data_IF_927148333092
#
_entry.id   IF_927148333092
#
_cell.length_a   1.000
_cell.length_b   1.000
_cell.length_c   1.000
_cell.angle_alpha   90.00
_cell.angle_beta   90.00
_cell.angle_gamma   90.00
#
_symmetry.space_group_name_H-M   'P 1'
#
loop_
_entity.id
_entity.type
_entity.pdbx_description
1 polymer ?
#
# COMPACT_ATOMS: atom_id res chain seq x y z
N UNK A 1 15.90 31.86 -7.57
CA UNK A 1 16.66 30.82 -7.46
C UNK A 1 15.45 30.09 -7.78
N UNK A 2 15.56 29.02 -8.59
CA UNK A 2 14.39 28.08 -9.03
C UNK A 2 14.56 26.83 -8.08
N UNK A 3 14.16 27.04 -6.77
CA UNK A 3 13.92 25.79 -6.08
C UNK A 3 13.79 24.49 -6.22
N UNK A 4 12.64 24.82 -7.64
CA UNK A 4 11.69 23.51 -8.27
C UNK A 4 12.55 22.62 -8.91
N UNK A 5 13.51 23.61 -9.47
CA UNK A 5 14.65 23.30 -10.82
C UNK A 5 15.43 22.29 -10.11
N UNK A 6 16.28 22.89 -9.31
CA UNK A 6 16.79 22.88 -7.69
C UNK A 6 16.83 21.51 -7.75
N UNK A 7 15.49 20.90 -6.86
CA UNK A 7 14.84 19.74 -6.90
C UNK A 7 14.56 18.84 -7.64
N UNK A 8 13.67 19.27 -8.94
CA UNK A 8 14.58 18.24 -10.18
C UNK A 8 15.18 17.85 -10.33
N UNK A 9 16.17 18.65 -10.59
CA UNK A 9 17.69 17.97 -11.18
C UNK A 9 18.02 17.26 -9.52
N UNK A 10 18.28 17.64 -8.45
CA UNK A 10 18.82 16.78 -7.65
C UNK A 10 18.26 15.25 -7.64
N UNK A 11 16.49 15.66 -7.48
CA UNK A 11 16.18 14.42 -7.20
C UNK A 11 16.37 13.44 -8.45
N UNK A 12 16.43 13.63 -9.99
CA UNK A 12 16.46 12.95 -10.82
C UNK A 12 17.70 12.26 -10.80
N UNK A 13 18.71 13.42 -10.47
CA UNK A 13 20.17 12.54 -10.15
C UNK A 13 20.06 10.99 -9.47
N UNK A 14 19.91 11.60 -8.27
CA UNK A 14 19.76 11.06 -6.63
C UNK A 14 19.15 9.85 -7.21
N UNK A 15 17.93 9.71 -7.89
CA UNK A 15 17.23 8.88 -8.44
C UNK A 15 17.74 7.60 -9.32
N UNK A 16 18.11 8.21 -10.56
CA UNK A 16 19.33 7.76 -11.12
C UNK A 16 20.38 6.86 -10.64
N UNK A 17 21.26 7.18 -9.65
CA UNK A 17 22.02 7.25 -8.65
C UNK A 17 21.44 6.07 -7.90
N UNK A 18 20.66 5.89 -6.69
CA UNK A 18 20.22 5.00 -6.15
C UNK A 18 19.70 3.38 -6.74
N UNK A 19 18.93 3.97 -7.96
CA UNK A 19 18.35 3.11 -8.83
C UNK A 19 19.52 2.31 -9.26
N UNK A 20 20.50 2.75 -9.82
CA UNK A 20 21.69 1.19 -10.39
C UNK A 20 22.78 1.03 -9.21
N UNK A 21 22.73 1.57 -8.09
CA UNK A 21 23.22 1.29 -6.35
C UNK A 21 22.07 0.08 -5.99
N UNK A 22 21.26 0.45 -5.69
CA UNK A 22 20.13 -0.89 -5.34
C UNK A 22 20.57 -1.89 -6.58
N UNK A 23 20.00 -1.99 -7.95
CA UNK A 23 20.13 -2.73 -8.73
C UNK A 23 21.21 -3.34 -8.49
N UNK A 24 22.41 -3.12 -8.40
CA UNK A 24 24.02 -3.43 -8.39
C UNK A 24 23.63 -4.15 -7.11
N UNK A 25 23.86 -3.72 -6.29
CA UNK A 25 23.67 -4.25 -4.96
C UNK A 25 22.77 -5.80 -4.52
N UNK A 26 21.99 -5.98 -5.50
CA UNK A 26 21.04 -6.76 -5.20
C UNK A 26 21.84 -7.98 -6.10
N UNK A 27 22.35 -7.84 -7.00
CA UNK A 27 23.00 -8.53 -8.13
C UNK A 27 24.17 -9.28 -7.52
N UNK A 28 24.65 -8.37 -6.91
CA UNK A 28 25.79 -8.98 -5.97
C UNK A 28 25.55 -9.42 -4.59
N UNK A 29 24.51 -8.88 -4.06
CA UNK A 29 24.38 -10.15 -2.81
C UNK A 29 23.48 -11.71 -3.65
N UNK A 30 22.91 -11.38 -4.48
CA UNK A 30 22.64 -12.59 -5.00
C UNK A 30 24.30 -13.67 -5.50
N UNK A 31 24.94 -13.40 -6.25
CA UNK A 31 26.06 -14.24 -6.49
C UNK A 31 26.95 -14.26 -5.40
N UNK A 32 26.46 -13.33 -3.72
CA UNK A 32 27.11 -13.93 -2.84
C UNK A 32 25.64 -14.73 -1.89
N UNK A 33 25.16 -15.55 -2.52
CA UNK A 33 24.13 -16.61 -1.66
C UNK A 33 23.84 -15.56 -0.08
N UNK A 34 23.54 -14.54 -0.51
CA UNK A 34 23.11 -13.51 0.64
C UNK A 34 21.83 -13.51 0.64
N UNK A 35 20.34 -13.56 1.91
CA UNK A 35 19.32 -13.13 2.12
C UNK A 35 18.79 -11.59 1.87
N UNK A 36 17.68 -11.43 1.08
CA UNK A 36 17.70 -10.24 0.79
C UNK A 36 17.03 -9.53 1.72
N UNK A 37 16.84 -9.93 3.30
CA UNK A 37 16.79 -8.85 4.45
C UNK A 37 17.76 -8.61 5.11
N UNK A 38 18.92 -9.32 4.44
CA UNK A 38 20.16 -9.29 4.97
C UNK A 38 20.84 -8.03 4.54
N UNK A 39 20.86 -7.94 3.04
CA UNK A 39 21.05 -7.37 2.24
C UNK A 39 20.29 -5.64 2.19
N UNK A 40 19.14 -5.59 2.32
CA UNK A 40 18.54 -4.37 2.63
C UNK A 40 18.67 -3.79 4.13
N UNK A 41 18.91 -4.79 4.80
CA UNK A 41 19.23 -4.13 6.34
C UNK A 41 20.32 -3.31 6.24
N UNK A 42 22.47 -4.26 5.75
CA UNK A 42 23.19 -3.93 5.75
C UNK A 42 23.16 -2.81 4.87
N UNK A 43 23.52 -3.06 3.72
CA UNK A 43 23.96 -2.09 2.57
C UNK A 43 22.86 -1.18 1.92
N UNK A 44 21.63 -1.54 2.24
CA UNK A 44 20.73 -0.51 1.58
C UNK A 44 19.79 0.82 3.00
N UNK A 45 19.69 0.20 3.60
CA UNK A 45 19.60 1.06 4.73
C UNK A 45 21.11 2.03 5.35
N UNK A 46 22.54 1.02 5.10
CA UNK A 46 23.55 2.13 5.79
C UNK A 46 23.69 2.77 4.70
N UNK A 47 23.59 3.34 3.15
CA UNK A 47 23.52 4.05 2.67
C UNK A 47 22.43 5.14 2.44
N UNK A 48 21.46 4.87 3.28
CA UNK A 48 20.70 5.54 3.04
C UNK A 48 20.52 6.67 4.24
N UNK A 49 21.01 5.68 5.37
CA UNK A 49 21.24 6.60 6.38
C UNK A 49 22.95 7.64 6.29
N UNK A 50 23.72 7.36 5.44
CA UNK A 50 24.78 7.93 5.15
C UNK A 50 24.43 9.34 4.69
N UNK A 51 23.95 9.02 3.58
CA UNK A 51 23.75 10.08 2.72
C UNK A 51 22.49 11.09 3.01
N UNK A 52 21.72 10.86 3.62
CA UNK A 52 21.21 11.73 4.67
C UNK A 52 21.56 12.55 6.03
N UNK A 53 22.81 11.51 6.60
CA UNK A 53 23.24 12.36 7.77
C UNK A 53 24.17 13.20 6.77
N UNK A 54 24.70 13.31 6.10
CA UNK A 54 25.53 14.41 5.01
C UNK A 54 24.76 15.81 5.29
N UNK A 55 23.66 15.70 5.58
CA UNK A 55 22.19 16.96 5.31
C UNK A 55 22.31 17.26 7.26
N UNK A 56 23.07 16.54 8.10
CA UNK A 56 22.25 16.72 9.58
C UNK A 56 22.83 18.01 10.19
N UNK A 57 23.87 18.59 9.88
CA UNK A 57 23.79 20.33 10.04
C UNK A 57 22.63 21.40 9.81
N UNK A 58 21.76 21.01 8.71
CA UNK A 58 20.87 21.59 8.44
C UNK A 58 19.80 21.79 10.19
N UNK A 59 19.90 20.93 10.47
CA UNK A 59 19.15 20.61 11.73
C UNK A 59 19.52 21.37 12.92
N UNK A 60 20.91 22.06 12.76
CA UNK A 60 21.30 22.75 13.94
C UNK A 60 21.43 24.50 13.93
N UNK A 61 21.68 24.72 14.88
CA UNK A 61 22.08 26.44 14.70
C UNK A 61 23.03 26.59 13.87
N UNK A 62 23.54 27.72 13.41
CA UNK A 62 22.17 28.77 12.93
C UNK A 62 21.17 28.05 12.05
N UNK A 63 21.68 27.18 10.90
CA UNK A 63 21.16 26.69 9.74
C UNK A 63 19.56 25.80 10.27
N UNK A 64 19.20 25.52 10.80
CA UNK A 64 17.82 25.48 11.57
C UNK A 64 16.97 26.36 11.54
N UNK A 65 17.35 27.74 11.56
CA UNK A 65 16.14 28.70 11.24
C UNK A 65 15.62 28.98 10.49
N UNK A 66 16.53 29.16 9.28
CA UNK A 66 16.26 28.95 8.00
C UNK A 66 15.88 27.61 7.38
N UNK A 67 15.82 26.65 7.94
CA UNK A 67 15.22 25.10 7.27
C UNK A 67 14.01 25.45 7.98
N UNK A 68 13.71 25.59 8.88
CA UNK A 68 12.23 25.58 9.63
C UNK A 68 11.36 26.77 9.33
N UNK A 69 11.59 27.60 8.92
CA UNK A 69 10.95 28.90 8.14
C UNK A 69 11.11 28.01 6.26
N UNK A 70 11.88 27.52 5.92
CA UNK A 70 11.96 27.09 4.40
C UNK A 70 11.40 26.09 4.46
N UNK A 71 10.41 25.36 5.55
CA UNK A 71 10.05 23.92 5.77
C UNK A 71 8.46 24.47 5.75
N UNK A 72 7.93 25.77 6.02
CA UNK A 72 6.98 26.14 6.19
C UNK A 72 6.56 26.28 4.28
N UNK A 73 7.26 26.21 3.23
CA UNK A 73 6.74 26.28 2.38
C UNK A 73 5.52 25.25 1.58
N UNK A 74 5.78 24.71 2.54
CA UNK A 74 4.47 23.44 2.33
C UNK A 74 2.92 23.51 2.77
N UNK A 75 2.99 24.71 3.45
CA UNK A 75 1.77 25.62 4.23
C UNK A 75 1.10 26.38 3.21
N UNK A 76 1.79 26.77 2.26
CA UNK A 76 1.80 27.90 1.56
C UNK A 76 0.72 27.71 0.16
N UNK A 77 -0.28 28.01 0.02
CA UNK A 77 -0.95 27.56 -1.45
C UNK A 77 -1.05 28.53 -2.30
N UNK A 78 0.24 28.63 -2.55
CA UNK A 78 0.33 29.81 -3.93
C UNK A 78 1.33 29.17 -4.84
N UNK A 79 1.10 29.86 -6.14
CA UNK A 79 2.25 29.22 -7.08
C UNK A 79 3.79 30.07 -6.79
N UNK A 80 3.90 30.74 -5.87
CA UNK A 80 5.60 31.65 -5.87
C UNK A 80 5.36 31.55 -4.18
N UNK A 81 5.02 30.03 -3.61
CA UNK A 81 5.45 29.76 -2.12
C UNK A 81 6.63 29.87 -1.86
N UNK A 82 7.76 29.03 -2.56
CA UNK A 82 8.93 29.13 -2.07
C UNK A 82 9.76 30.89 -2.47
N UNK A 83 9.66 31.65 -3.17
CA UNK A 83 10.11 32.70 -3.46
C UNK A 83 9.14 33.84 -2.33
N UNK A 84 8.38 33.63 -1.70
CA UNK A 84 7.47 34.42 -0.97
C UNK A 84 7.81 33.78 0.33
N UNK A 85 8.22 32.66 0.71
CA UNK A 85 9.08 32.15 2.31
C UNK A 85 10.84 32.93 2.19
N UNK A 86 11.59 32.66 1.27
CA UNK A 86 12.73 33.31 1.19
C UNK A 86 12.79 35.25 1.06
N UNK A 87 11.86 35.31 0.75
CA UNK A 87 11.82 37.22 0.74
C UNK A 87 11.32 37.89 1.50
N UNK A 88 9.66 37.13 2.31
CA UNK A 88 9.46 37.71 3.32
C UNK A 88 10.05 37.31 4.67
N UNK A 89 10.15 36.24 5.03
CA UNK A 89 10.44 35.24 6.06
C UNK A 89 12.17 35.16 6.22
N UNK A 90 12.61 34.46 5.27
CA UNK A 90 14.14 34.29 5.77
C UNK A 90 15.28 35.39 5.21
N UNK A 91 14.99 35.90 4.12
CA UNK A 91 15.91 37.12 4.28
C UNK A 91 15.74 38.16 5.12
N UNK A 92 14.54 39.16 5.37
CA UNK A 92 14.14 39.67 6.26
C UNK A 92 14.72 39.21 8.47
N UNK A 93 14.59 38.22 8.13
CA UNK A 93 15.64 37.04 9.57
C UNK A 93 16.71 37.27 9.41
N UNK A 94 17.61 36.88 8.12
CA UNK A 94 18.74 37.05 8.20
C UNK A 94 19.53 38.63 8.29
N UNK A 95 18.79 39.71 7.87
CA UNK A 95 18.79 40.86 7.92
C UNK A 95 18.81 41.36 9.43
N UNK A 96 18.19 40.84 10.00
CA UNK A 96 17.65 41.83 11.04
C UNK A 96 18.13 41.07 12.31
N UNK A 97 18.76 39.68 12.32
CA UNK A 97 19.12 38.84 12.85
C UNK A 97 20.89 39.35 13.10
N UNK A 98 21.89 39.16 14.49
CA UNK A 98 23.02 38.69 14.09
C UNK A 98 23.72 37.58 13.63
N UNK A 99 22.56 36.79 12.72
CA UNK A 99 22.54 35.47 12.45
C UNK A 99 24.29 35.37 11.21
N UNK A 100 24.81 34.59 11.46
CA UNK A 100 26.20 34.53 10.42
C UNK A 100 26.25 33.20 10.54
N UNK A 101 25.97 32.82 8.96
CA UNK A 101 25.91 31.92 7.68
C UNK A 101 27.06 31.25 7.13
N UNK A 102 27.51 30.06 7.42
CA UNK A 102 29.26 30.32 6.55
C UNK A 102 28.93 30.10 5.49
N UNK A 103 27.76 29.13 5.05
CA UNK A 103 27.04 29.07 3.43
C UNK A 103 26.07 30.24 3.19
N UNK A 104 26.20 30.27 1.61
CA UNK A 104 25.28 31.39 1.38
C UNK A 104 24.03 30.79 1.44
N UNK A 105 23.15 31.95 0.98
CA UNK A 105 21.38 31.16 1.51
C UNK A 105 21.05 30.09 -0.09
N UNK A 106 21.72 30.61 -0.99
CA UNK A 106 21.64 29.60 -1.88
C UNK A 106 21.82 28.66 -2.15
N UNK A 107 23.10 28.03 -1.40
CA UNK A 107 24.14 26.53 -1.24
C UNK A 107 22.94 26.10 -0.53
N UNK A 108 22.76 27.01 0.75
CA UNK A 108 21.61 25.93 1.71
C UNK A 108 20.37 25.43 1.01
N UNK A 109 19.62 26.67 0.66
CA UNK A 109 18.20 26.00 -0.35
C UNK A 109 18.38 24.64 -1.16
N UNK A 110 19.27 24.84 -1.60
CA UNK A 110 20.03 23.81 -3.30
C UNK A 110 20.30 22.44 -2.38
N UNK A 111 21.12 22.70 -1.15
CA UNK A 111 21.14 21.26 0.12
C UNK A 111 20.56 21.19 0.70
N UNK A 112 19.10 21.83 1.04
CA UNK A 112 17.17 21.54 1.01
C UNK A 112 16.86 20.43 -0.06
N UNK A 113 16.88 21.30 -0.89
CA UNK A 113 16.24 20.65 -1.95
C UNK A 113 17.08 18.92 -2.51
N UNK A 114 18.35 18.99 -2.15
CA UNK A 114 18.92 17.36 -2.66
C UNK A 114 18.53 16.69 -1.52
N UNK A 115 18.17 17.10 -0.28
CA UNK A 115 18.13 16.36 1.15
C UNK A 115 16.50 15.91 0.97
N UNK A 116 15.65 17.05 0.35
CA UNK A 116 14.31 16.71 -0.08
C UNK A 116 13.71 15.05 -0.69
N UNK A 117 14.95 15.53 -2.00
CA UNK A 117 14.82 14.56 -3.28
C UNK A 117 15.58 13.21 -2.69
N UNK A 118 16.46 13.74 -1.89
CA UNK A 118 16.94 11.90 -1.14
C UNK A 118 15.99 11.31 -0.22
N UNK A 119 15.64 11.94 0.99
CA UNK A 119 14.22 11.55 1.36
C UNK A 119 13.26 11.05 0.70
N UNK A 120 12.64 11.81 -0.48
CA UNK A 120 11.79 11.08 -1.25
C UNK A 120 12.37 9.87 -2.16
N UNK A 121 13.42 9.58 -2.58
CA UNK A 121 13.77 8.38 -3.16
C UNK A 121 13.91 6.93 -1.76
N UNK A 122 13.96 7.37 -1.10
CA UNK A 122 14.04 6.71 0.32
C UNK A 122 12.42 6.21 0.10
N UNK A 123 11.58 6.71 0.35
CA UNK A 123 10.46 6.93 0.84
C UNK A 123 9.39 5.98 -0.03
N UNK A 124 9.82 5.83 -1.60
CA UNK A 124 9.45 5.30 -2.72
C UNK A 124 10.57 4.05 -2.52
N UNK A 125 11.74 3.91 -2.06
CA UNK A 125 12.40 2.45 -1.55
C UNK A 125 11.82 1.47 -1.14
N UNK A 126 11.24 2.32 0.12
CA UNK A 126 10.58 1.32 1.68
C UNK A 126 9.48 1.01 0.97
N UNK A 127 8.38 2.04 0.12
CA UNK A 127 7.19 1.69 -0.28
C UNK A 127 6.95 0.17 -1.22
N UNK A 128 7.91 -0.07 -1.73
CA UNK A 128 8.37 -0.81 -3.19
C UNK A 128 9.18 -2.27 -2.37
N UNK A 129 9.27 -2.20 -1.14
CA UNK A 129 10.11 -3.40 -0.43
C UNK A 129 9.89 -4.41 -1.21
N UNK A 130 8.20 -4.79 -0.60
CA UNK A 130 7.83 -6.22 -1.11
C UNK A 130 7.93 -6.58 -2.07
N UNK A 131 7.89 -5.50 -3.29
CA UNK A 131 8.31 -5.93 -5.05
C UNK A 131 9.59 -5.87 -4.59
N UNK A 132 10.47 -5.35 -4.34
CA UNK A 132 11.36 -5.62 -4.82
C UNK A 132 12.50 -7.07 -4.32
N UNK A 133 11.94 -7.65 -2.96
CA UNK A 133 12.25 -8.71 -2.17
C UNK A 133 11.17 -9.70 -3.06
N UNK A 134 10.21 -9.71 -3.48
CA UNK A 134 9.83 -11.02 -4.81
C UNK A 134 10.44 -10.80 -5.73
N UNK A 135 11.03 -9.76 -6.71
CA UNK A 135 11.99 -9.69 -7.39
C UNK A 135 13.32 -10.52 -7.58
N UNK A 136 13.56 -10.31 -6.16
CA UNK A 136 15.12 -10.57 -5.71
C UNK A 136 15.16 -12.23 -5.35
N UNK A 137 14.03 -12.63 -4.77
CA UNK A 137 13.68 -14.25 -4.70
C UNK A 137 13.24 -14.88 -5.58
N UNK A 138 12.72 -14.64 -6.57
CA UNK A 138 12.29 -14.89 -8.04
C UNK A 138 13.73 -14.80 -9.03
N UNK A 139 14.80 -14.25 -8.85
CA UNK A 139 15.80 -13.92 -9.38
C UNK A 139 15.70 -12.86 -10.84
N UNK A 140 14.33 -12.18 -10.62
CA UNK A 140 13.73 -11.58 -11.80
C UNK A 140 13.94 -10.03 -11.68
N UNK A 141 15.26 -9.82 -11.70
CA UNK A 141 15.51 -8.42 -11.95
C UNK A 141 15.38 -7.40 -12.83
N UNK A 142 14.98 -8.12 -13.91
CA UNK A 142 14.84 -7.63 -15.46
C UNK A 142 14.14 -6.71 -15.23
N UNK A 143 13.10 -6.08 -14.50
CA UNK A 143 12.63 -4.89 -14.61
C UNK A 143 12.12 -3.99 -13.33
N UNK A 144 13.67 -4.20 -12.87
CA UNK A 144 13.70 -3.48 -11.28
C UNK A 144 14.26 -1.93 -11.92
N UNK A 145 13.11 -1.02 -11.24
CA UNK A 145 13.19 0.68 -11.60
C UNK A 145 12.87 0.74 -10.14
N UNK A 146 13.35 1.79 -9.46
CA UNK A 146 12.51 2.82 -8.82
C UNK A 146 11.28 3.68 -9.40
N UNK A 147 10.28 3.46 -8.90
CA UNK A 147 9.36 4.29 -9.55
C UNK A 147 8.44 4.78 -8.45
N UNK A 148 7.58 6.08 -7.74
CA UNK A 148 6.58 5.78 -7.08
C UNK A 148 5.03 5.83 -8.26
N UNK A 149 4.80 4.54 -7.32
CA UNK A 149 3.34 4.38 -7.56
C UNK A 149 2.55 4.99 -7.83
N UNK A 150 1.26 5.28 -8.02
CA UNK A 150 0.14 6.06 -7.70
C UNK A 150 -1.00 5.71 -7.25
N UNK A 151 -0.84 4.16 -7.24
CA UNK A 151 -1.44 3.02 -6.27
C UNK A 151 -1.01 2.50 -5.59
N UNK A 152 -1.43 1.95 -4.47
CA UNK A 152 -1.01 0.48 -3.34
C UNK A 152 -0.05 -0.13 -4.75
N UNK A 153 1.32 -0.52 -4.41
CA UNK A 153 2.11 -1.09 -5.14
C UNK A 153 1.54 -3.21 -5.29
N UNK A 154 0.80 -3.61 -4.10
CA UNK A 154 0.22 -4.64 -4.51
C UNK A 154 -0.29 -4.79 -5.56
N UNK A 155 -0.83 -4.46 -5.58
CA UNK A 155 -2.61 -3.70 -6.36
C UNK A 155 -1.77 -3.48 -8.05
N UNK A 156 -0.43 -3.25 -7.83
CA UNK A 156 0.30 -3.23 -9.60
C UNK A 156 0.40 -4.83 -10.35
N UNK A 157 -0.07 -5.31 -11.71
CA UNK A 157 0.38 -6.27 -12.86
C UNK A 157 1.49 -6.85 -12.41
N UNK A 158 2.90 -6.38 -12.02
CA UNK A 158 3.69 -6.27 -11.57
C UNK A 158 4.25 -7.41 -10.44
N UNK A 159 3.37 -6.45 -9.34
CA UNK A 159 3.86 -7.55 -7.95
C UNK A 159 2.47 -8.89 -8.07
N UNK A 160 1.49 -8.25 -8.62
CA UNK A 160 0.59 -9.91 -8.51
C UNK A 160 0.96 -11.24 -9.57
N UNK A 161 1.86 -10.65 -10.46
CA UNK A 161 2.50 -11.96 -11.08
C UNK A 161 3.87 -12.37 -10.38
N UNK A 162 4.27 -11.86 -9.89
CA UNK A 162 5.41 -12.02 -8.66
C UNK A 162 5.21 -12.58 -7.56
N UNK A 163 3.71 -12.09 -6.87
CA UNK A 163 3.53 -12.96 -5.67
C UNK A 163 2.95 -14.35 -5.97
N UNK A 164 2.31 -14.48 -6.94
CA UNK A 164 1.69 -15.47 -7.76
C UNK A 164 3.03 -16.58 -8.22
N UNK A 165 3.81 -15.90 -8.55
CA UNK A 165 4.94 -16.94 -8.94
C UNK A 165 5.66 -17.04 -7.67
N UNK A 166 5.84 -16.97 -6.79
CA UNK A 166 6.60 -17.14 -5.71
C UNK A 166 5.24 -18.08 -4.55
N UNK A 167 4.18 -17.10 -4.32
CA UNK A 167 3.16 -18.23 -3.95
C UNK A 167 2.01 -18.29 -4.59
N UNK A 168 1.60 -19.50 -5.52
CA UNK A 168 0.89 -19.86 -6.24
C UNK A 168 -0.16 -19.66 -5.54
N UNK A 169 -1.74 -19.58 -6.08
CA UNK A 169 -2.66 -19.58 -5.44
C UNK A 169 -3.62 -20.83 -5.26
N UNK A 170 -4.10 -21.30 -4.57
CA UNK A 170 -4.21 -22.88 -4.40
C UNK A 170 -5.04 -23.33 -5.95
N UNK A 171 -4.53 -23.89 -6.41
CA UNK A 171 -5.64 -24.43 -8.03
C UNK A 171 -7.07 -24.80 -7.38
N UNK A 172 -7.32 -23.72 -8.46
CA UNK A 172 -9.39 -24.06 -8.14
C UNK A 172 -8.93 -25.76 -8.68
N UNK A 173 -10.18 -26.66 -8.21
CA UNK A 173 -10.04 -27.66 -7.82
C UNK A 173 -10.82 -28.34 -8.79
N UNK A 174 -9.81 -29.15 -9.83
CA UNK A 174 -10.62 -29.57 -11.35
C UNK A 174 -12.00 -30.40 -11.15
N UNK A 175 -12.86 -29.90 -10.35
CA UNK A 175 -13.78 -30.97 -9.89
C UNK A 175 -14.80 -30.33 -11.64
N UNK A 176 -15.00 -31.27 -12.52
CA UNK A 176 -15.82 -30.70 -13.79
C UNK A 176 -17.04 -30.72 -13.18
N UNK A 177 -18.16 -29.64 -13.24
CA UNK A 177 -19.36 -29.26 -12.64
C UNK A 177 -20.25 -30.49 -13.70
N UNK A 178 -20.51 -31.47 -13.17
CA UNK A 178 -21.34 -32.40 -13.82
C UNK A 178 -22.74 -31.89 -12.66
N UNK A 179 -23.79 -31.67 -13.07
CA UNK A 179 -25.12 -31.50 -12.78
C UNK A 179 -25.24 -32.80 -12.30
N UNK A 180 -25.08 -33.14 -10.67
CA UNK A 180 -26.42 -33.92 -10.18
C UNK A 180 -25.85 -33.39 -8.57
N UNK A 181 -26.79 -33.74 -7.76
CA UNK A 181 -27.08 -32.85 -6.73
C UNK A 181 -26.05 -34.03 -5.49
N UNK A 182 -25.53 -33.23 -4.49
CA UNK A 182 -24.98 -33.47 -2.82
C UNK A 182 -23.91 -34.48 -3.15
N UNK A 183 -22.94 -34.03 -2.80
CA UNK A 183 -21.94 -34.46 -1.53
C UNK A 183 -20.35 -33.20 -1.36
N UNK A 184 -20.48 -32.49 -0.80
CA UNK A 184 -19.65 -31.58 0.22
C UNK A 184 -20.18 -29.71 0.44
N UNK A 185 -21.35 -30.27 1.49
CA UNK A 185 -21.24 -29.05 1.86
C UNK A 185 -20.33 -27.78 2.43
N UNK A 186 -19.97 -26.85 2.03
CA UNK A 186 -19.06 -26.43 2.42
C UNK A 186 -19.35 -25.53 3.57
N UNK A 187 -18.70 -25.41 4.85
CA UNK A 187 -18.48 -24.64 6.11
C UNK A 187 -17.72 -23.41 5.67
N UNK A 188 -18.66 -22.11 6.02
CA UNK A 188 -18.51 -20.93 6.31
C UNK A 188 -17.88 -20.14 7.81
N UNK A 189 -16.56 -19.54 7.64
CA UNK A 189 -16.64 -18.77 8.55
C UNK A 189 -17.19 -17.21 9.03
N UNK A 190 -17.42 -16.48 10.41
CA UNK A 190 -18.26 -15.73 10.15
C UNK A 190 -18.10 -14.47 9.38
N UNK A 191 -17.15 -14.08 8.72
CA UNK A 191 -16.50 -13.36 7.51
C UNK A 191 -17.23 -13.58 6.17
N UNK A 192 -16.97 -15.08 5.73
CA UNK A 192 -17.66 -14.87 4.72
C UNK A 192 -19.23 -15.63 4.74
N UNK A 193 -19.76 -15.54 5.89
CA UNK A 193 -21.17 -15.19 5.76
C UNK A 193 -21.73 -13.98 5.75
N UNK A 194 -20.47 -12.73 6.42
CA UNK A 194 -21.22 -11.65 6.35
C UNK A 194 -20.73 -11.56 4.47
N UNK A 195 -20.04 -11.87 4.09
CA UNK A 195 -19.70 -11.52 2.85
C UNK A 195 -20.86 -11.72 2.17
N UNK A 196 -21.34 -13.23 2.37
CA UNK A 196 -22.37 -14.09 1.36
C UNK A 196 -23.79 -13.49 1.58
N UNK A 197 -23.93 -12.81 2.63
CA UNK A 197 -25.52 -12.34 3.20
C UNK A 197 -25.71 -10.92 3.17
N UNK A 198 -24.45 -10.14 2.69
CA UNK A 198 -24.27 -8.73 2.86
C UNK A 198 -24.33 -7.94 4.09
N UNK A 199 -24.26 -9.00 5.53
CA UNK A 199 -24.90 -8.30 6.74
C UNK A 199 -22.99 -7.93 7.24
N UNK A 200 -23.04 -7.00 8.16
CA UNK A 200 -22.21 -6.45 8.90
C UNK A 200 -21.45 -7.82 10.34
N UNK A 201 -20.27 -8.14 10.36
CA UNK A 201 -19.91 -9.23 11.39
C UNK A 201 -20.59 -9.24 12.40
N UNK A 202 -21.46 -8.28 12.92
CA UNK A 202 -21.67 -7.48 14.16
C UNK A 202 -23.02 -8.30 14.21
N UNK A 203 -23.67 -7.96 13.58
CA UNK A 203 -25.18 -7.96 13.01
C UNK A 203 -25.54 -10.15 12.84
N UNK A 204 -24.31 -10.69 12.69
CA UNK A 204 -24.29 -12.06 12.10
C UNK A 204 -24.17 -12.36 13.31
N UNK A 205 -22.86 -12.01 14.21
CA UNK A 205 -23.21 -12.24 15.84
C UNK A 205 -24.83 -12.19 16.59
N UNK A 206 -25.39 -10.99 16.31
CA UNK A 206 -26.28 -10.98 16.98
C UNK A 206 -27.31 -11.69 16.60
N UNK A 207 -28.03 -12.28 15.24
CA UNK A 207 -29.05 -12.80 14.72
C UNK A 207 -28.54 -14.77 15.59
N UNK A 208 -26.79 -14.75 15.31
CA UNK A 208 -26.50 -15.87 15.88
C UNK A 208 -27.65 -16.21 17.43
N UNK A 209 -27.22 -14.92 18.10
CA UNK A 209 -27.07 -15.06 19.49
C UNK A 209 -28.70 -15.04 19.72
N UNK A 210 -29.65 -14.31 18.78
CA UNK A 210 -31.28 -14.59 18.46
C UNK A 210 -31.57 -15.75 18.52
N UNK A 211 -30.74 -16.69 17.62
CA UNK A 211 -31.33 -18.08 17.38
C UNK A 211 -32.05 -17.77 15.89
N UNK A 212 -31.74 -16.64 15.37
CA UNK A 212 -32.33 -16.50 13.80
C UNK A 212 -31.64 -17.14 12.77
N UNK A 213 -30.57 -17.72 12.59
CA UNK A 213 -28.80 -17.49 11.75
C UNK A 213 -28.75 -19.06 12.13
N UNK A 214 -28.69 -20.02 11.23
CA UNK A 214 -28.35 -21.92 11.27
C UNK A 214 -26.90 -21.47 11.89
N UNK A 215 -26.41 -22.14 12.70
CA UNK A 215 -25.13 -22.37 13.01
C UNK A 215 -24.30 -23.49 13.77
N UNK A 216 -23.22 -23.60 13.62
CA UNK A 216 -22.77 -24.73 14.16
C UNK A 216 -21.52 -24.39 14.87
N UNK A 217 -21.14 -24.80 16.40
CA UNK A 217 -19.91 -24.46 17.51
C UNK A 217 -19.67 -25.91 17.69
N UNK A 218 -18.27 -25.56 17.41
CA UNK A 218 -17.16 -27.11 18.16
C UNK A 218 -16.18 -26.00 18.84
N UNK A 219 -16.00 -26.34 20.58
CA UNK A 219 -15.28 -25.55 21.41
C UNK A 219 -14.87 -24.25 20.87
N UNK A 220 -14.23 -23.77 20.76
CA UNK A 220 -14.35 -21.94 20.25
C UNK A 220 -14.33 -22.11 18.66
N UNK A 221 -14.47 -22.66 17.78
CA UNK A 221 -14.65 -22.89 16.17
C UNK A 221 -16.20 -22.51 16.07
N UNK A 222 -16.48 -21.05 15.66
CA UNK A 222 -18.34 -20.92 15.34
C UNK A 222 -17.92 -21.34 13.41
N UNK A 223 -18.70 -21.95 13.14
CA UNK A 223 -18.92 -22.41 11.76
C UNK A 223 -20.38 -22.12 10.84
N UNK A 224 -20.91 -22.03 9.68
CA UNK A 224 -21.99 -22.07 9.10
C UNK A 224 -22.18 -22.90 8.05
N UNK A 225 -22.77 -23.65 8.23
CA UNK A 225 -23.38 -24.13 6.65
C UNK A 225 -23.73 -23.41 5.10
N UNK A 226 -23.09 -23.59 4.30
CA UNK A 226 -23.47 -22.67 2.95
C UNK A 226 -25.07 -22.53 2.90
N UNK A 227 -25.14 -24.44 2.95
CA UNK A 227 -26.34 -24.22 1.99
C UNK A 227 -27.49 -24.16 3.03
N UNK A 228 -27.55 -23.76 4.23
CA UNK A 228 -28.10 -23.66 4.97
C UNK A 228 -28.38 -22.10 5.21
N UNK A 229 -26.85 -21.44 4.85
CA UNK A 229 -27.47 -20.11 5.33
C UNK A 229 -28.34 -19.46 3.74
N UNK A 230 -27.95 -20.12 2.94
CA UNK A 230 -28.78 -20.10 1.31
C UNK A 230 -30.17 -19.90 1.69
N UNK A 231 -30.48 -21.18 2.20
CA UNK A 231 -31.43 -21.65 2.37
C UNK A 231 -32.68 -20.45 3.59
N UNK A 232 -31.40 -20.35 4.54
CA UNK A 232 -32.33 -19.32 5.32
C UNK A 232 -32.62 -17.81 4.69
N UNK A 233 -31.57 -17.22 3.48
CA UNK A 233 -31.91 -15.80 2.68
C UNK A 233 -33.33 -16.39 1.83
N UNK A 234 -33.11 -17.34 1.17
CA UNK A 234 -34.63 -18.03 0.56
C UNK A 234 -35.69 -17.69 1.74
N UNK A 235 -35.99 -18.40 2.52
CA UNK A 235 -36.89 -17.91 3.43
C UNK A 235 -37.51 -16.44 3.83
N UNK A 236 -36.57 -15.67 3.26
CA UNK A 236 -36.47 -14.28 3.97
C UNK A 236 -37.22 -13.88 2.74
N UNK A 237 -37.39 -14.73 1.45
CA UNK A 237 -37.82 -13.94 0.49
C UNK A 237 -39.48 -13.73 -0.10
N UNK A 238 -39.78 -12.58 0.21
CA UNK A 238 -41.20 -11.90 0.11
C UNK A 238 -41.56 -12.54 -1.06
N UNK A 239 -42.69 -12.66 -0.76
CA UNK A 239 -43.99 -13.19 -2.01
C UNK A 239 -43.70 -12.34 -2.99
N UNK A 240 -43.77 -12.42 -4.43
CA UNK A 240 -43.67 -11.56 -5.34
C UNK A 240 -45.46 -11.82 -6.15
N UNK A 241 -45.98 -10.89 -6.92
CA UNK A 241 -46.94 -11.11 -7.83
C UNK A 241 -46.64 -12.69 -8.81
N UNK A 242 -45.70 -12.66 -9.22
CA UNK A 242 -45.13 -13.73 -9.98
C UNK A 242 -45.35 -15.40 -8.96
N UNK A 243 -44.85 -15.25 -7.93
CA UNK A 243 -44.97 -16.49 -7.28
C UNK A 243 -46.04 -16.64 -6.78
N UNK A 244 -47.19 -16.01 -7.17
CA UNK A 244 -48.39 -15.80 -6.50
C UNK A 244 -49.55 -17.02 -7.68
N UNK A 245 -49.01 -16.06 -8.70
CA UNK A 245 -49.54 -16.37 -10.54
C UNK A 245 -49.21 -18.13 -10.72
N UNK A 246 -47.88 -18.25 -10.41
CA UNK A 246 -47.10 -19.70 -10.49
C UNK A 246 -48.09 -20.06 -9.68
N UNK A 247 -48.28 -20.48 -8.40
CA UNK A 247 -48.94 -21.03 -7.31
C UNK A 247 -50.62 -21.23 -7.68
N UNK A 248 -50.95 -19.92 -8.17
CA UNK A 248 -52.12 -20.22 -8.78
C UNK A 248 -52.63 -20.96 -10.17
N UNK A 249 -51.44 -20.95 -11.15
CA UNK A 249 -51.21 -21.73 -12.10
C UNK A 249 -50.96 -23.05 -11.82
N UNK A 250 -50.24 -23.78 -10.88
CA UNK A 250 -50.02 -24.97 -10.26
C UNK A 250 -51.49 -25.63 -10.07
N UNK A 251 -51.97 -24.68 -8.87
CA UNK A 251 -53.43 -24.85 -8.32
C UNK A 251 -54.16 -25.48 -9.63
N UNK A 252 -54.42 -24.94 -10.06
CA UNK A 252 -55.56 -24.97 -11.89
C UNK A 252 -54.89 -26.37 -12.53
N UNK A 253 -53.63 -26.44 -12.80
CA UNK A 253 -52.58 -27.73 -12.97
C UNK A 253 -52.97 -29.26 -12.40
N UNK A 254 -53.42 -29.00 -11.32
CA UNK A 254 -53.65 -30.05 -10.31
C UNK A 254 -54.56 -30.26 -9.93
N UNK A 255 -55.67 -29.71 -10.47
CA UNK A 255 -57.16 -29.38 -10.11
C UNK A 255 -57.73 -29.67 -11.40
N UNK A 256 -56.82 -29.53 -12.75
CA UNK A 256 -57.87 -29.72 -13.89
C UNK A 256 -57.97 -31.37 -14.05
#
# INVERSE_FOLDING_TARGET
>A
MDYNQLYTNSYNKAFEERERFIYTTLLEAKKALQSYNYTSNKYLKEINTIEIKKFEYLKQYPYSEVTNLFNKRFEIYEENSINNIVNLKILPLLENSNIKLEKTLETIISEIAAHDALLETSRIMTNNYNLYELMYNLNDLSKFKLISYTSDVRNTPLYQKLENKMYPPAKPSKTKINKNHDENDEFLNVKEVAELTNYAVATIYDLKHKGQLPFYKKGAKLQFKKSEIINWLEKGKGITIDDLDEKANDYILKNS
#
